data_IF_548738174686
#
_entry.id   IF_548738174686
#
_cell.length_a   1.000
_cell.length_b   1.000
_cell.length_c   1.000
_cell.angle_alpha   90.00
_cell.angle_beta   90.00
_cell.angle_gamma   90.00
#
_symmetry.space_group_name_H-M   'P 1'
#
loop_
_entity.id
_entity.type
_entity.pdbx_description
1 polymer ?
#
# COMPACT_ATOMS: atom_id res chain seq x y z
N UNK A 1 -31.88 -28.62 -20.45
CA UNK A 1 -31.38 -27.31 -19.56
C UNK A 1 -29.80 -27.74 -19.61
N UNK A 2 -29.17 -26.53 -20.40
CA UNK A 2 -27.46 -27.00 -20.27
C UNK A 2 -26.52 -26.03 -19.37
N UNK A 3 -26.20 -26.97 -18.44
CA UNK A 3 -25.53 -26.21 -17.03
C UNK A 3 -24.31 -25.86 -17.90
N UNK A 4 -23.91 -24.51 -17.61
CA UNK A 4 -22.86 -23.70 -18.53
C UNK A 4 -21.80 -24.08 -17.01
N UNK A 5 -21.00 -25.26 -17.48
CA UNK A 5 -19.84 -24.46 -16.91
C UNK A 5 -18.68 -23.79 -16.58
N UNK A 6 -18.76 -23.08 -15.71
CA UNK A 6 -17.88 -21.40 -15.77
C UNK A 6 -16.85 -21.95 -15.31
N UNK A 7 -15.95 -21.27 -16.76
CA UNK A 7 -14.79 -21.27 -16.67
C UNK A 7 -13.94 -20.58 -15.73
N UNK A 8 -12.67 -20.89 -15.45
CA UNK A 8 -11.72 -20.74 -14.54
C UNK A 8 -12.06 -19.01 -14.25
N UNK A 9 -11.57 -18.11 -15.71
CA UNK A 9 -12.28 -16.41 -15.54
C UNK A 9 -13.80 -16.38 -15.46
N UNK A 10 -14.34 -17.28 -15.46
CA UNK A 10 -15.88 -16.49 -14.77
C UNK A 10 -16.09 -16.55 -13.18
N UNK A 11 -15.08 -16.85 -12.53
CA UNK A 11 -14.91 -16.38 -11.23
C UNK A 11 -14.30 -15.14 -11.32
N UNK A 12 -15.41 -14.57 -9.95
CA UNK A 12 -15.03 -12.62 -9.81
C UNK A 12 -13.89 -12.95 -8.99
N UNK A 13 -13.13 -12.18 -9.37
CA UNK A 13 -11.68 -12.09 -8.64
C UNK A 13 -10.95 -11.21 -9.25
N UNK A 14 -9.62 -10.69 -8.22
CA UNK A 14 -8.60 -10.13 -8.74
C UNK A 14 -7.74 -10.49 -9.66
N UNK A 15 -7.33 -9.85 -10.66
CA UNK A 15 -5.95 -10.59 -11.53
C UNK A 15 -5.24 -9.76 -10.88
N UNK A 16 -5.27 -8.35 -10.58
CA UNK A 16 -3.92 -7.65 -9.70
C UNK A 16 -4.40 -7.68 -8.50
N UNK A 17 -3.58 -7.10 -7.55
CA UNK A 17 -3.71 -6.73 -6.08
C UNK A 17 -2.43 -6.15 -5.06
N UNK A 18 -2.05 -5.24 -5.95
CA UNK A 18 -0.95 -4.35 -4.97
C UNK A 18 -0.44 -3.66 -4.31
N UNK A 19 0.43 -3.31 -3.50
CA UNK A 19 0.30 -2.13 -2.79
C UNK A 19 2.28 -1.39 -2.42
N UNK A 20 2.15 -0.11 -2.40
CA UNK A 20 3.43 0.59 -2.13
C UNK A 20 3.24 1.56 -0.91
N UNK A 21 4.41 2.03 -0.44
CA UNK A 21 4.37 3.27 0.17
C UNK A 21 5.65 3.77 -0.44
N UNK A 22 5.39 5.63 -0.03
CA UNK A 22 6.46 6.40 0.12
C UNK A 22 7.43 6.56 0.88
N UNK A 23 7.21 6.53 1.67
CA UNK A 23 7.86 6.15 3.01
C UNK A 23 7.80 5.51 4.11
N UNK A 24 9.15 5.19 4.70
CA UNK A 24 9.20 3.88 5.97
C UNK A 24 9.43 4.58 7.03
N UNK A 25 9.76 5.69 7.16
CA UNK A 25 10.13 6.68 8.67
C UNK A 25 9.01 6.50 9.69
N UNK A 26 9.19 6.82 11.16
CA UNK A 26 8.57 6.27 12.24
C UNK A 26 7.56 7.98 12.01
N UNK A 27 6.66 7.15 12.40
CA UNK A 27 5.79 8.45 12.51
C UNK A 27 5.44 9.21 11.20
N UNK A 28 6.06 9.46 10.32
CA UNK A 28 5.94 10.19 9.03
C UNK A 28 4.83 10.09 8.22
N UNK A 29 3.78 10.79 7.61
CA UNK A 29 3.30 10.75 6.85
C UNK A 29 3.59 9.78 5.56
N UNK A 30 2.92 8.80 4.64
CA UNK A 30 3.51 7.95 3.91
C UNK A 30 2.25 8.31 2.77
N UNK A 31 2.81 8.31 1.45
CA UNK A 31 1.39 7.93 0.42
C UNK A 31 1.60 6.80 -0.02
N UNK A 32 0.25 6.13 0.34
CA UNK A 32 0.33 4.27 -0.23
C UNK A 32 -0.14 4.23 -1.52
N UNK A 33 0.37 4.06 -2.28
CA UNK A 33 -0.24 3.57 -3.90
C UNK A 33 -0.73 2.17 -3.73
N UNK A 34 -2.44 1.83 -3.84
CA UNK A 34 -2.61 0.72 -4.10
C UNK A 34 -2.98 0.39 -6.14
N UNK A 35 -3.02 -0.23 -5.77
CA UNK A 35 -2.72 -0.75 -7.66
C UNK A 35 -4.13 -2.36 -7.80
N UNK A 36 -5.49 -2.39 -8.01
CA UNK A 36 -6.01 -3.06 -8.34
C UNK A 36 -6.55 -3.40 -9.66
N UNK A 37 -6.41 -4.84 -10.31
CA UNK A 37 -7.75 -5.39 -10.90
C UNK A 37 -8.55 -6.11 -11.46
N UNK A 38 -9.74 -6.15 -11.69
CA UNK A 38 -10.48 -7.11 -11.40
C UNK A 38 -10.85 -7.82 -12.91
N UNK A 39 -11.69 -9.42 -12.38
CA UNK A 39 -11.96 -9.88 -13.68
C UNK A 39 -13.07 -9.62 -14.19
N UNK A 40 -13.85 -8.47 -13.48
CA UNK A 40 -15.41 -8.65 -13.62
C UNK A 40 -15.37 -6.56 -13.59
N UNK A 41 -16.43 -6.39 -14.20
CA UNK A 41 -16.95 -4.81 -14.18
C UNK A 41 -17.76 -4.38 -12.72
N UNK A 42 -16.99 -3.42 -12.01
CA UNK A 42 -17.54 -3.27 -10.64
C UNK A 42 -18.89 -1.77 -11.21
N UNK A 43 -19.76 -2.04 -10.56
CA UNK A 43 -20.74 -0.48 -10.52
C UNK A 43 -20.55 -0.15 -9.76
N UNK A 44 -21.21 1.41 -9.91
CA UNK A 44 -21.30 2.63 -9.19
C UNK A 44 -22.27 2.26 -7.81
N UNK A 45 -21.54 2.59 -6.83
CA UNK A 45 -21.37 2.34 -5.42
C UNK A 45 -21.36 0.74 -5.01
N UNK A 46 -20.36 -0.36 -5.62
CA UNK A 46 -19.97 -0.93 -4.88
C UNK A 46 -18.80 -0.15 -4.01
N UNK A 47 -18.11 -0.76 -2.59
CA UNK A 47 -17.08 -0.81 -1.77
C UNK A 47 -16.07 -1.76 -1.49
N UNK A 48 -14.64 -0.91 -2.02
CA UNK A 48 -13.18 -1.19 -2.37
C UNK A 48 -12.87 -1.07 -0.83
N UNK A 49 -12.65 -2.61 -0.28
CA UNK A 49 -12.35 -2.24 1.25
C UNK A 49 -11.06 -2.82 1.25
N UNK A 50 -10.04 -2.06 1.78
CA UNK A 50 -8.30 -2.29 2.39
C UNK A 50 -8.69 -2.48 3.70
N UNK A 51 -8.49 -3.75 4.26
CA UNK A 51 -7.94 -4.16 5.53
C UNK A 51 -6.71 -4.69 6.06
N UNK A 52 -7.28 -4.74 7.57
CA UNK A 52 -5.53 -4.94 8.26
C UNK A 52 -4.61 -3.85 7.88
N UNK A 53 -5.05 -3.07 7.73
CA UNK A 53 -3.66 -1.52 7.75
C UNK A 53 -3.76 -1.00 9.08
N UNK A 54 -3.29 -1.84 10.13
CA UNK A 54 -3.02 -1.74 11.40
C UNK A 54 -1.81 -1.57 11.42
N UNK A 55 -1.94 -0.34 12.60
CA UNK A 55 -0.68 0.16 13.00
C UNK A 55 -0.47 1.87 12.73
N UNK A 56 -1.18 2.30 11.86
CA UNK A 56 -1.34 3.50 11.43
C UNK A 56 -1.39 4.36 12.56
N UNK A 57 -0.95 5.49 12.78
CA UNK A 57 -0.96 6.20 13.57
C UNK A 57 -2.25 7.49 13.68
N UNK A 58 -2.38 7.89 12.23
CA UNK A 58 -4.01 8.50 11.70
C UNK A 58 -4.94 8.27 12.72
N UNK A 59 -5.85 9.00 12.83
CA UNK A 59 -6.82 9.23 13.33
C UNK A 59 -7.97 9.13 12.09
N UNK A 60 -9.42 8.74 12.70
CA UNK A 60 -10.32 8.65 11.89
C UNK A 60 -10.68 9.54 11.29
N UNK A 61 -10.91 9.54 9.77
CA UNK A 61 -10.98 10.25 8.59
C UNK A 61 -12.53 9.47 8.27
N UNK A 62 -13.57 10.47 8.40
CA UNK A 62 -14.91 10.68 7.83
C UNK A 62 -15.39 10.58 6.10
N UNK A 63 -16.75 10.13 6.03
CA UNK A 63 -16.55 10.26 4.70
C UNK A 63 -16.15 11.47 3.22
N UNK A 64 -16.36 12.63 3.74
CA UNK A 64 -15.47 13.94 3.51
C UNK A 64 -14.26 14.18 4.04
N UNK A 65 -13.72 13.66 4.45
CA UNK A 65 -12.26 13.95 4.42
C UNK A 65 -11.38 13.11 3.65
N UNK A 66 -10.79 13.84 2.63
CA UNK A 66 -9.67 12.80 1.52
C UNK A 66 -8.76 12.07 2.64
N UNK A 67 -8.96 10.95 2.75
CA UNK A 67 -7.76 9.95 3.04
C UNK A 67 -7.61 9.58 1.32
N UNK A 68 -7.86 9.57 0.45
CA UNK A 68 -8.14 8.89 -0.77
C UNK A 68 -7.45 10.36 -1.40
N UNK A 69 -6.66 10.67 -1.87
CA UNK A 69 -5.88 11.95 -2.61
C UNK A 69 -6.38 11.88 -4.48
N UNK A 70 -6.24 10.40 -5.00
CA UNK A 70 -6.46 10.33 -6.02
C UNK A 70 -6.96 9.02 -6.37
N UNK A 71 -8.27 9.19 -7.12
CA UNK A 71 -8.25 7.83 -8.11
C UNK A 71 -7.98 8.02 -9.39
N UNK A 72 -7.43 6.92 -9.67
CA UNK A 72 -7.39 6.64 -11.32
C UNK A 72 -7.99 5.45 -12.14
N UNK A 73 -8.68 5.50 -12.94
CA UNK A 73 -9.20 4.26 -13.44
C UNK A 73 -8.75 4.14 -15.02
N UNK A 74 -7.58 3.35 -15.64
CA UNK A 74 -7.25 2.99 -16.37
C UNK A 74 -6.18 4.55 -16.65
N UNK A 75 -5.90 5.33 -17.55
CA UNK A 75 -5.65 6.25 -18.18
C UNK A 75 -6.07 7.59 -17.23
N UNK A 76 -7.67 7.94 -17.00
CA UNK A 76 -7.68 8.80 -16.51
C UNK A 76 -7.59 8.78 -15.07
N UNK A 77 -8.10 9.84 -14.75
CA UNK A 77 -8.38 10.52 -13.37
C UNK A 77 -9.50 10.45 -13.29
N UNK A 78 -10.06 9.68 -12.58
CA UNK A 78 -11.50 10.14 -11.97
C UNK A 78 -11.86 11.21 -11.05
N UNK A 79 -13.12 12.05 -10.74
CA UNK A 79 -13.32 12.81 -10.31
C UNK A 79 -13.66 12.71 -8.99
N UNK A 80 -14.08 13.79 -8.30
CA UNK A 80 -14.70 13.99 -6.71
C UNK A 80 -15.79 12.99 -6.36
N UNK A 81 -16.56 12.18 -7.19
CA UNK A 81 -17.87 11.23 -7.16
C UNK A 81 -17.25 9.99 -6.42
N UNK A 82 -15.55 9.94 -6.05
CA UNK A 82 -15.53 8.23 -5.44
C UNK A 82 -15.15 8.98 -3.87
N UNK A 83 -15.58 8.10 -3.27
CA UNK A 83 -15.61 8.71 -1.45
C UNK A 83 -14.80 7.80 -0.63
N UNK A 84 -14.62 8.61 0.29
CA UNK A 84 -13.71 7.60 1.22
C UNK A 84 -13.87 7.73 2.41
N UNK A 85 -13.36 6.65 3.34
CA UNK A 85 -13.57 6.65 4.85
C UNK A 85 -12.41 6.03 5.10
N UNK A 86 -11.83 6.30 6.46
CA UNK A 86 -11.04 5.51 7.00
C UNK A 86 -11.59 4.96 8.49
N UNK A 87 -11.11 4.09 8.86
CA UNK A 87 -11.43 3.68 10.40
C UNK A 87 -9.88 2.87 11.19
N UNK A 88 -9.48 3.92 11.65
CA UNK A 88 -8.17 3.51 12.71
C UNK A 88 -8.35 2.31 13.82
N UNK A 89 -9.37 2.64 14.16
CA UNK A 89 -9.68 1.17 15.22
C UNK A 89 -9.35 0.09 14.49
N UNK A 90 -10.49 0.14 13.22
CA UNK A 90 -9.92 -1.25 12.40
C UNK A 90 -9.45 -2.09 11.75
N UNK A 91 -8.14 -0.36 11.38
CA UNK A 91 -7.15 -0.01 10.17
C UNK A 91 -7.62 -0.52 8.80
N UNK A 92 -8.80 0.17 8.23
CA UNK A 92 -10.05 -0.83 7.64
C UNK A 92 -9.90 0.93 6.40
N UNK A 93 -9.95 1.11 5.16
CA UNK A 93 -9.84 2.41 4.32
C UNK A 93 -11.15 1.55 3.80
N UNK A 94 -12.17 2.19 3.21
CA UNK A 94 -13.11 2.07 2.71
C UNK A 94 -13.13 3.01 1.47
N UNK A 95 -13.38 2.68 -0.20
CA UNK A 95 -13.65 3.62 -1.18
C UNK A 95 -14.73 2.96 -1.49
N UNK A 96 -15.79 3.86 -1.68
CA UNK A 96 -17.10 4.01 -2.53
C UNK A 96 -16.88 4.58 -4.41
N UNK A 97 -17.00 3.24 -5.07
CA UNK A 97 -17.10 3.66 -6.26
C UNK A 97 -17.80 4.79 -7.17
N UNK A 98 -17.79 5.33 -7.74
CA UNK A 98 -18.10 6.79 -8.25
C UNK A 98 -18.72 6.73 -9.56
N UNK A 99 -17.66 5.92 -10.51
CA UNK A 99 -18.06 5.82 -11.59
C UNK A 99 -17.61 3.97 -12.23
N UNK A 100 -18.51 3.51 -12.92
CA UNK A 100 -18.33 2.09 -13.40
C UNK A 100 -16.85 1.92 -13.90
N UNK A 101 -16.42 0.75 -13.41
CA UNK A 101 -15.08 0.47 -13.86
C UNK A 101 -15.14 -0.72 -14.98
N UNK A 102 -14.61 -0.81 -15.61
CA UNK A 102 -14.79 -2.58 -16.60
C UNK A 102 -13.99 -3.24 -16.61
N UNK A 103 -14.37 -4.64 -16.77
CA UNK A 103 -13.58 -5.61 -16.20
C UNK A 103 -12.27 -5.80 -17.29
N UNK A 104 -10.84 -5.93 -16.15
CA UNK A 104 -9.56 -5.90 -16.63
C UNK A 104 -9.29 -4.64 -16.50
N UNK A 105 -10.15 -3.70 -16.00
CA UNK A 105 -9.22 -2.18 -16.32
C UNK A 105 -8.91 -1.91 -14.77
N UNK A 106 -7.46 -1.30 -14.69
CA UNK A 106 -6.92 -0.70 -13.67
C UNK A 106 -7.13 0.16 -12.34
N UNK A 107 -7.69 0.22 -11.52
CA UNK A 107 -8.14 1.28 -10.45
C UNK A 107 -6.95 1.81 -9.47
N UNK A 108 -6.22 2.48 -9.76
CA UNK A 108 -4.71 3.62 -9.16
C UNK A 108 -5.73 4.20 -8.29
N UNK A 109 -5.18 3.88 -6.80
CA UNK A 109 -5.43 4.73 -5.37
C UNK A 109 -4.43 5.37 -4.85
N UNK A 110 -4.42 6.50 -4.36
CA UNK A 110 -3.10 7.07 -3.87
C UNK A 110 -4.11 7.69 -2.10
N UNK A 111 -3.01 7.48 -1.15
CA UNK A 111 -4.05 7.91 0.16
C UNK A 111 -2.54 7.80 1.12
N UNK A 112 -3.05 8.47 1.85
CA UNK A 112 -2.10 8.90 2.92
C UNK A 112 -2.82 8.18 4.46
N UNK A 113 -1.44 7.97 4.83
CA UNK A 113 -1.61 7.25 6.14
C UNK A 113 -0.37 8.27 6.98
N UNK A 114 -0.71 7.91 8.00
CA UNK A 114 0.61 8.31 8.89
C UNK A 114 1.56 6.56 9.51
N UNK A 115 2.56 6.61 9.53
CA UNK A 115 3.25 5.50 9.94
C UNK A 115 3.33 5.22 11.25
N UNK A 116 3.45 4.03 11.92
CA UNK A 116 3.11 3.95 12.95
C UNK A 116 4.36 4.38 14.12
N UNK A 117 3.82 4.77 15.16
CA UNK A 117 4.71 5.49 16.40
C UNK A 117 5.66 4.40 16.88
N UNK A 118 5.75 3.03 16.85
CA UNK A 118 6.63 1.77 17.31
C UNK A 118 7.34 1.91 15.74
N UNK A 119 7.90 1.36 15.91
CA UNK A 119 8.95 0.08 15.25
C UNK A 119 8.14 -1.13 14.71
N UNK A 120 7.30 -1.48 13.53
CA UNK A 120 6.86 -2.50 12.99
C UNK A 120 7.47 -3.01 11.61
N UNK A 121 7.77 -4.43 11.65
CA UNK A 121 7.45 -4.94 9.62
C UNK A 121 5.93 -3.98 9.56
N UNK A 122 6.42 -3.53 7.96
CA UNK A 122 5.14 -3.41 7.30
C UNK A 122 3.99 -4.43 7.28
N UNK A 123 2.72 -4.41 7.12
CA UNK A 123 1.88 -4.93 7.21
C UNK A 123 1.67 -5.88 5.54
N UNK A 124 0.75 -6.76 4.93
CA UNK A 124 0.20 -7.27 4.16
C UNK A 124 -1.38 -6.61 4.15
N UNK A 125 -1.82 -5.61 3.53
CA UNK A 125 -3.31 -5.50 3.41
C UNK A 125 -4.16 -6.66 2.41
N UNK A 126 -5.26 -6.81 3.23
CA UNK A 126 -6.27 -7.17 2.05
C UNK A 126 -7.24 -6.67 1.55
N UNK A 127 -7.59 -6.83 0.28
CA UNK A 127 -8.43 -6.24 -0.26
C UNK A 127 -9.96 -6.87 -0.83
N UNK A 128 -11.18 -6.24 -0.18
CA UNK A 128 -12.34 -6.98 -1.11
C UNK A 128 -13.08 -6.04 -1.55
N UNK A 129 -13.74 -6.12 -2.59
CA UNK A 129 -14.80 -5.42 -3.20
C UNK A 129 -16.25 -6.08 -2.42
N UNK A 130 -16.81 -5.07 -2.14
CA UNK A 130 -18.56 -5.56 -1.63
C UNK A 130 -19.08 -4.85 -3.11
N UNK A 131 -20.38 -6.00 -3.06
CA UNK A 131 -21.32 -5.38 -4.34
C UNK A 131 -22.27 -4.40 -3.78
N UNK A 132 -22.87 -3.30 -5.05
CA UNK A 132 -23.61 -2.36 -4.09
C UNK A 132 -25.14 -3.44 -4.10
N UNK A 133 -25.32 -3.00 -2.66
CA UNK A 133 -26.77 -3.33 -1.73
C UNK A 133 -27.64 -3.92 -3.23
N UNK A 134 -28.28 -5.24 -3.11
CA UNK A 134 -29.47 -5.33 -4.49
C UNK A 134 -28.70 -5.86 -5.44
N UNK A 135 -27.45 -5.87 -6.29
CA UNK A 135 -26.89 -6.54 -7.32
C UNK A 135 -26.70 -7.77 -6.59
N UNK A 136 -26.30 -8.46 -7.69
CA UNK A 136 -26.46 -9.79 -7.90
C UNK A 136 -24.83 -10.51 -8.19
N UNK A 137 -23.81 -9.53 -8.18
CA UNK A 137 -22.98 -9.91 -7.84
C UNK A 137 -21.97 -10.23 -6.35
N UNK A 138 -21.22 -11.02 -6.55
CA UNK A 138 -21.16 -11.94 -5.20
C UNK A 138 -19.72 -11.10 -4.98
N UNK A 139 -19.18 -10.61 -3.44
CA UNK A 139 -17.98 -9.81 -2.89
C UNK A 139 -16.83 -10.94 -3.65
N UNK A 140 -15.83 -9.83 -3.76
CA UNK A 140 -14.62 -10.44 -4.35
C UNK A 140 -14.07 -10.30 -3.20
N UNK A 141 -12.90 -11.19 -2.56
CA UNK A 141 -11.97 -11.38 -2.05
C UNK A 141 -10.64 -12.26 -2.90
N UNK A 142 -9.83 -11.69 -2.81
CA UNK A 142 -8.36 -12.20 -3.25
C UNK A 142 -8.33 -13.24 -2.46
N UNK A 143 -7.08 -14.76 -3.44
CA UNK A 143 -7.44 -15.50 -2.62
C UNK A 143 -6.13 -15.45 -1.68
N UNK A 144 -5.10 -14.53 -1.68
CA UNK A 144 -4.13 -14.23 -0.98
C UNK A 144 -3.58 -12.79 -0.61
N UNK A 145 -4.28 -12.00 0.17
CA UNK A 145 -3.85 -10.72 -0.21
C UNK A 145 -3.43 -9.87 -1.08
N UNK A 146 -2.82 -8.67 -0.68
CA UNK A 146 -2.19 -7.87 -1.53
C UNK A 146 -0.88 -8.06 -2.11
N UNK A 147 0.03 -8.14 -2.92
CA UNK A 147 1.67 -7.96 -2.82
C UNK A 147 2.13 -6.80 -2.86
N UNK A 148 3.37 -6.70 -1.98
CA UNK A 148 3.78 -6.09 -1.33
C UNK A 148 3.50 -5.59 0.23
N UNK A 149 3.86 -4.72 0.93
CA UNK A 149 3.54 -4.09 2.39
C UNK A 149 3.39 -2.88 2.62
N UNK A 150 2.82 -2.31 3.39
CA UNK A 150 2.82 -0.69 3.81
C UNK A 150 2.62 -0.60 5.10
N UNK A 151 3.09 0.53 5.48
CA UNK A 151 3.04 1.04 7.16
C UNK A 151 3.95 0.32 7.80
N UNK A 152 5.21 -0.09 7.46
CA UNK A 152 6.30 -0.47 8.14
C UNK A 152 6.50 0.85 8.67
N UNK A 153 7.73 0.70 10.10
CA UNK A 153 8.25 1.72 10.21
C UNK A 153 9.68 1.65 10.64
N UNK A 154 11.04 2.64 10.26
CA UNK A 154 11.88 2.41 10.32
C UNK A 154 12.75 3.38 10.97
N UNK A 155 13.26 3.31 12.17
CA UNK A 155 13.97 4.70 12.53
C UNK A 155 15.13 5.85 11.41
N UNK A 156 15.24 7.11 11.23
CA UNK A 156 16.04 7.33 9.98
C UNK A 156 17.40 7.29 11.17
N UNK A 157 18.05 6.62 10.80
CA UNK A 157 19.38 6.46 11.28
C UNK A 157 20.39 7.98 10.62
N UNK A 158 21.53 8.16 11.84
CA UNK A 158 22.56 9.15 11.24
C UNK A 158 23.59 8.62 11.75
N UNK A 159 24.52 8.92 10.68
CA UNK A 159 25.88 8.81 10.84
C UNK A 159 26.33 9.81 11.72
N UNK A 160 27.22 9.59 12.59
CA UNK A 160 27.07 10.26 14.14
C UNK A 160 28.78 11.11 13.71
N UNK A 161 29.34 9.78 12.80
CA UNK A 161 30.66 10.16 12.78
C UNK A 161 31.22 9.50 11.74
N UNK A 162 31.85 9.98 10.40
CA UNK A 162 32.81 8.87 9.71
C UNK A 162 34.02 9.76 9.71
N UNK A 163 35.01 8.62 9.71
CA UNK A 163 36.26 8.98 9.36
C UNK A 163 37.22 8.11 8.22
N UNK A 164 37.81 8.72 6.99
CA UNK A 164 38.72 7.73 6.50
C UNK A 164 40.09 8.29 6.96
N UNK A 165 41.12 6.92 7.15
CA UNK A 165 42.56 6.79 7.49
C UNK A 165 42.83 6.50 5.87
N UNK A 166 44.45 6.53 5.59
CA UNK A 166 45.07 6.00 4.94
C UNK A 166 46.15 5.59 5.64
N UNK A 167 46.70 4.09 5.73
CA UNK A 167 47.34 3.58 6.65
C UNK A 167 49.59 3.85 6.19
N UNK A 168 49.23 4.12 4.59
CA UNK A 168 50.74 4.48 4.13
C UNK A 168 50.57 5.48 3.37
N UNK A 169 51.07 6.50 3.57
CA UNK A 169 52.01 8.06 2.76
C UNK A 169 52.94 7.76 1.86
N UNK A 170 53.57 6.36 1.63
CA UNK A 170 54.82 6.65 0.73
C UNK A 170 53.98 6.24 -0.51
N UNK A 171 54.80 6.65 -1.63
CA UNK A 171 54.43 6.78 -3.19
C UNK A 171 54.79 5.72 -3.71
N UNK A 172 53.78 4.72 -4.24
CA UNK A 172 54.23 3.60 -4.77
C UNK A 172 53.97 2.26 -3.59
N UNK A 173 53.53 2.53 -2.80
CA UNK A 173 52.99 1.29 -1.94
C UNK A 173 51.80 0.95 -1.98
N UNK A 174 51.32 -0.19 -1.50
CA UNK A 174 50.01 -0.30 -1.21
C UNK A 174 49.12 0.23 -0.17
N UNK A 175 48.24 1.60 -0.66
CA UNK A 175 47.74 1.98 0.70
C UNK A 175 46.11 1.73 1.35
N UNK A 176 46.25 0.51 1.94
CA UNK A 176 45.00 0.59 2.63
C UNK A 176 44.12 1.79 3.59
N UNK A 177 43.40 1.71 2.63
CA UNK A 177 42.35 2.71 3.29
C UNK A 177 40.87 1.88 4.36
N UNK A 178 40.82 2.86 5.60
CA UNK A 178 39.74 2.35 6.14
C UNK A 178 39.00 3.47 6.51
N UNK A 179 37.87 2.89 6.79
CA UNK A 179 36.00 3.87 6.78
C UNK A 179 36.13 3.68 8.09
N UNK A 180 36.19 4.36 8.92
CA UNK A 180 35.35 3.82 10.66
C UNK A 180 33.87 5.88 10.62
N UNK A 181 33.45 4.11 10.82
CA UNK A 181 31.96 5.47 11.32
C UNK A 181 31.19 4.57 12.50
N UNK A 182 30.57 5.79 13.00
CA UNK A 182 29.51 5.04 14.25
C UNK A 182 27.75 5.62 13.70
N UNK A 183 26.82 5.38 14.24
CA UNK A 183 25.58 5.39 13.59
C UNK A 183 24.79 5.44 14.90
N UNK A 184 23.60 6.24 15.27
CA UNK A 184 22.94 6.93 16.41
C UNK A 184 21.74 4.66 16.40
N UNK A 185 22.10 3.90 15.48
CA UNK A 185 21.15 3.11 15.50
C UNK A 185 22.34 1.65 15.13
N UNK A 186 21.63 0.77 15.54
CA UNK A 186 22.28 -0.64 15.29
C UNK A 186 21.90 -1.43 14.23
N UNK A 187 22.90 -1.56 13.67
CA UNK A 187 22.83 -2.93 12.48
C UNK A 187 22.57 -4.30 13.06
N UNK A 188 21.52 -4.39 12.82
CA UNK A 188 21.07 -6.06 12.88
C UNK A 188 22.59 -6.78 12.10
N UNK A 189 23.57 -7.79 12.51
CA UNK A 189 23.96 -9.05 11.94
C UNK A 189 23.00 -10.16 10.78
N UNK A 190 23.03 -9.56 9.70
CA UNK A 190 22.60 -10.71 8.93
C UNK A 190 21.55 -9.69 7.85
N UNK A 191 21.91 -8.08 7.69
CA UNK A 191 21.13 -7.85 6.52
C UNK A 191 22.52 -7.54 5.67
#
# INVERSE_FOLDING_TARGET
MVSSVLGPDDIPGFLTAAVAESSQLFGEESVILAVLQVNVALQIGSVIQMVKLTGSSSTDISENGAVVSSVQQGAAAVGSEWKSKWDAGLGMLEVVVGSSVEKGQYIRMLFHLQNPLVLVPGVVPVVRVKSRPGAHQRDLVPANGMSGTCLSSIVAGTVLSASLKEKSSVQGSENPISLDFSLDFNVGAGT
#
